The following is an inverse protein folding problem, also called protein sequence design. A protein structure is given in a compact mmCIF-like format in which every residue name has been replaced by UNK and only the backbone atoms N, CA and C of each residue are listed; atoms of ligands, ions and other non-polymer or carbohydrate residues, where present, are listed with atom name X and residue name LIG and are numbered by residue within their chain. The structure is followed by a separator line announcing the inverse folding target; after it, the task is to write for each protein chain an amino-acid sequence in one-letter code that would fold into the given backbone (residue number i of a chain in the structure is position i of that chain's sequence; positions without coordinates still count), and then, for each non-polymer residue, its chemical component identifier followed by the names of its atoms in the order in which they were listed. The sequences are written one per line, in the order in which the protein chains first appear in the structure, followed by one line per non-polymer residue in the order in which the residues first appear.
data_IF_232677922051
#
_entry.id   IF_232677922051
#
_cell.length_a   1.000
_cell.length_b   1.000
_cell.length_c   1.000
_cell.angle_alpha   90.00
_cell.angle_beta   90.00
_cell.angle_gamma   90.00
#
_symmetry.space_group_name_H-M   'P 1'
#
loop_
_entity.id
_entity.type
_entity.pdbx_description
1 polymer ?
#
# COMPACT_ATOMS: atom_id res chain seq x y z
N UNK A 1 8.51 2.90 14.85
CA UNK A 1 8.65 2.82 13.07
C UNK A 1 10.27 3.25 12.22
N UNK A 2 10.54 2.94 11.31
CA UNK A 2 11.99 3.78 10.72
C UNK A 2 10.91 4.89 9.74
N UNK A 3 11.02 6.41 10.31
CA UNK A 3 10.93 7.73 10.09
C UNK A 3 10.61 7.33 8.46
N UNK A 4 11.54 7.04 7.89
CA UNK A 4 11.73 7.84 6.22
C UNK A 4 11.07 6.51 5.72
N UNK A 5 10.54 5.41 6.26
CA UNK A 5 9.41 4.80 5.01
C UNK A 5 8.44 5.22 5.34
N UNK A 6 7.52 5.70 6.55
CA UNK A 6 6.07 6.01 7.31
C UNK A 6 6.40 7.05 5.82
N UNK A 7 7.38 8.39 6.21
CA UNK A 7 7.36 9.47 5.04
C UNK A 7 7.04 9.25 3.65
N UNK A 8 7.56 7.76 3.01
CA UNK A 8 7.72 7.46 1.76
C UNK A 8 6.51 7.15 1.69
N UNK A 9 5.47 6.48 2.80
CA UNK A 9 4.37 5.62 2.69
C UNK A 9 2.99 7.17 2.14
N UNK A 10 3.49 8.19 3.05
CA UNK A 10 2.50 9.44 3.34
C UNK A 10 2.88 9.61 1.60
N UNK A 11 3.44 9.79 1.06
CA UNK A 11 3.76 10.79 -0.12
C UNK A 11 3.28 10.04 -1.63
N UNK A 12 2.71 8.68 -1.47
CA UNK A 12 1.80 7.80 -2.33
C UNK A 12 0.89 8.25 -2.39
N UNK A 13 0.92 8.25 -3.99
CA UNK A 13 -0.83 9.09 -3.94
C UNK A 13 -1.87 7.67 -3.51
N UNK A 14 -3.37 7.76 -3.58
CA UNK A 14 -4.27 6.72 -2.92
C UNK A 14 -4.82 5.57 -4.14
N UNK A 15 -3.92 6.44 -5.02
CA UNK A 15 -4.48 6.07 -6.72
C UNK A 15 -3.25 5.71 -7.76
N UNK A 16 -3.34 4.26 -7.91
CA UNK A 16 -1.70 4.00 -9.21
C UNK A 16 -1.93 4.07 -10.09
N UNK A 17 -1.24 4.78 -11.08
CA UNK A 17 -1.80 4.41 -12.97
C UNK A 17 -0.95 3.43 -13.59
N UNK A 18 0.08 2.66 -12.73
CA UNK A 18 0.59 1.40 -13.40
C UNK A 18 0.92 0.33 -12.12
N UNK A 19 1.63 -0.70 -12.79
CA UNK A 19 1.80 -1.77 -11.72
C UNK A 19 3.23 -1.43 -11.24
N UNK A 20 4.23 -0.50 -11.67
CA UNK A 20 5.60 -0.02 -10.89
C UNK A 20 5.10 0.30 -9.95
N UNK A 21 4.01 1.65 -9.83
CA UNK A 21 3.88 2.28 -8.53
C UNK A 21 3.14 1.57 -7.50
N UNK A 22 2.25 0.38 -8.08
CA UNK A 22 2.23 -0.49 -7.00
C UNK A 22 3.12 -1.07 -6.28
N UNK A 23 4.12 -1.76 -7.28
CA UNK A 23 5.25 -2.07 -6.69
C UNK A 23 6.24 -1.55 -5.31
N UNK A 24 6.84 -0.36 -5.95
CA UNK A 24 6.98 0.34 -4.95
C UNK A 24 6.60 0.50 -3.89
N UNK A 25 5.24 0.96 -3.66
CA UNK A 25 4.03 0.79 -2.71
C UNK A 25 4.16 -0.42 -2.06
N UNK A 26 4.12 -1.52 -2.14
CA UNK A 26 4.36 -2.88 -2.06
C UNK A 26 5.40 -3.19 -1.06
N UNK A 27 7.10 -2.25 -2.03
CA UNK A 27 7.92 -3.04 -1.18
C UNK A 27 8.43 -2.04 -0.42
N UNK A 28 7.48 -0.91 0.05
CA UNK A 28 7.93 0.04 1.39
C UNK A 28 6.88 -1.04 2.72
N UNK A 29 6.06 -1.97 2.50
CA UNK A 29 5.47 -2.74 3.26
C UNK A 29 6.20 -3.89 3.97
N UNK A 30 7.55 -4.27 3.36
CA UNK A 30 8.29 -5.25 3.55
C UNK A 30 8.81 -4.64 4.45
N UNK A 31 9.23 -3.69 4.92
CA UNK A 31 10.21 -3.62 5.63
C UNK A 31 9.29 -3.06 7.40
N UNK A 32 8.12 -3.07 7.28
CA UNK A 32 7.28 -2.78 8.29
C UNK A 32 5.82 -4.20 8.43
N UNK A 33 5.58 -4.59 7.59
CA UNK A 33 5.12 -6.25 7.51
C UNK A 33 4.91 -6.11 8.88
N UNK A 34 6.12 -6.69 10.00
CA UNK A 34 5.97 -6.97 11.81
C UNK A 34 5.33 -6.31 12.21
N UNK A 35 4.80 -4.99 12.25
CA UNK A 35 4.11 -3.57 12.24
C UNK A 35 2.65 -4.36 11.72
N UNK A 36 2.69 -4.78 11.29
CA UNK A 36 0.86 -4.18 10.16
C UNK A 36 0.24 -5.73 9.74
N UNK A 37 -0.42 -5.83 11.39
CA UNK A 37 -1.56 -7.33 10.90
C UNK A 37 -2.48 -7.31 9.49
N UNK A 38 -2.25 -9.04 9.61
CA UNK A 38 -3.02 -9.10 7.89
C UNK A 38 -2.44 -7.76 6.76
N UNK A 39 -1.56 -7.63 6.67
CA UNK A 39 -0.88 -6.95 5.51
C UNK A 39 -1.50 -7.31 4.52
N UNK A 40 -1.10 -9.11 4.36
CA UNK A 40 -1.36 -9.69 2.70
C UNK A 40 -2.41 -9.83 2.44
N UNK A 41 -4.01 -9.65 3.60
CA UNK A 41 -5.20 -9.86 3.60
C UNK A 41 -5.65 -8.18 3.18
N UNK A 42 -4.60 -7.10 3.52
CA UNK A 42 -4.96 -5.82 3.04
C UNK A 42 -4.47 -5.64 1.68
N UNK A 43 -3.13 -6.37 1.45
CA UNK A 43 -2.51 -5.53 0.11
C UNK A 43 -3.14 -6.44 -1.53
N UNK A 44 -4.19 -7.58 -1.12
CA UNK A 44 -4.62 -8.68 -1.59
C UNK A 44 -5.79 -8.06 -2.84
N UNK A 45 -6.01 -6.85 -2.90
CA UNK A 45 -6.78 -5.88 -3.38
C UNK A 45 -6.06 -5.27 -4.80
N UNK A 46 -4.54 -4.57 -4.03
CA UNK A 46 -3.67 -4.04 -4.73
C UNK A 46 -2.93 -5.24 -5.85
N UNK A 47 -2.82 -6.74 -5.20
CA UNK A 47 -2.19 -7.62 -5.97
C UNK A 47 -3.03 -8.29 -7.23
N UNK A 48 -4.27 -7.81 -6.80
CA UNK A 48 -5.39 -8.55 -7.84
C UNK A 48 -5.25 -7.42 -9.05
N UNK A 49 -5.09 -5.94 -8.99
CA UNK A 49 -5.14 -5.52 -9.95
C UNK A 49 -3.66 -5.31 -10.72
N UNK A 50 -2.62 -5.62 -9.93
CA UNK A 50 -1.67 -5.92 -10.29
C UNK A 50 -1.55 -7.23 -11.61
N UNK A 51 -1.93 -8.10 -10.82
CA UNK A 51 -2.01 -9.55 -11.92
C UNK A 51 -3.09 -9.48 -13.10
N UNK A 52 -3.49 -8.22 -13.47
CA UNK A 52 -5.00 -7.87 -14.65
C UNK A 52 -3.64 -7.88 -15.65
N UNK A 53 -4.25 -8.20 -16.54
CA UNK A 53 -3.53 -8.53 -18.02
C UNK A 53 -3.91 -7.63 -19.28
N UNK A 54 -4.13 -6.16 -19.11
CA UNK A 54 -4.80 -5.63 -19.44
C UNK A 54 -6.17 -5.25 -20.10
N UNK A 55 -6.85 -4.03 -20.08
CA UNK A 55 -6.35 -2.95 -19.34
C UNK A 55 -5.67 -2.85 -18.02
N UNK A 56 -5.23 -1.82 -17.81
CA UNK A 56 -4.90 -1.82 -16.38
C UNK A 56 -5.72 -1.05 -15.81
N UNK A 57 -6.78 -1.59 -15.09
CA UNK A 57 -7.79 -1.04 -14.00
C UNK A 57 -7.70 -0.75 -12.77
N UNK A 58 -7.62 0.40 -12.17
CA UNK A 58 -7.41 1.10 -10.88
C UNK A 58 -8.35 1.10 -10.85
N UNK A 59 -8.78 0.13 -9.50
CA UNK A 59 -10.30 -0.31 -8.97
C UNK A 59 -10.61 0.84 -7.30
N UNK A 60 -11.83 0.71 -6.74
CA UNK A 60 -11.89 1.45 -5.43
C UNK A 60 -11.70 0.52 -4.65
N UNK A 61 -11.91 -0.41 -4.62
CA UNK A 61 -11.08 -1.58 -3.49
C UNK A 61 -9.85 -1.48 -3.20
N UNK A 62 -9.13 -1.30 -4.47
CA UNK A 62 -7.32 -0.78 -4.16
C UNK A 62 -7.56 0.09 -3.98
N UNK A 63 -8.23 1.67 -3.92
CA UNK A 63 -7.92 2.78 -3.02
C UNK A 63 -8.59 2.74 -1.81
N UNK A 64 -9.36 1.69 -1.44
CA UNK A 64 -9.29 1.54 0.23
C UNK A 64 -8.36 0.83 1.04
N UNK A 65 -7.78 0.03 0.20
CA UNK A 65 -6.59 -0.84 0.63
C UNK A 65 -5.80 0.14 1.07
N UNK A 66 -5.26 1.34 0.35
CA UNK A 66 -4.19 1.82 0.01
C UNK A 66 -4.66 2.93 1.14
N UNK A 67 -5.30 3.62 1.63
CA UNK A 67 -5.50 4.43 2.40
C UNK A 67 -5.54 3.82 3.64
N UNK A 68 -6.48 2.95 3.99
CA UNK A 68 -6.20 1.41 5.21
C UNK A 68 -4.94 1.15 5.52
N UNK A 69 -3.87 0.89 4.77
CA UNK A 69 -2.82 0.70 4.67
C UNK A 69 -1.78 2.13 5.38
N UNK A 70 -2.41 3.21 5.25
CA UNK A 70 -1.57 4.23 5.31
C UNK A 70 -2.14 4.74 6.52
N UNK A 71 -3.26 4.49 6.91
CA UNK A 71 -4.19 4.69 8.15
C UNK A 71 -3.59 3.95 9.52
N UNK A 72 -3.03 2.46 9.51
CA UNK A 72 -2.31 1.54 9.89
C UNK A 72 -0.83 2.05 10.49
N UNK A 73 0.05 2.77 9.38
CA UNK A 73 0.83 3.14 9.73
C UNK A 73 1.29 4.02 10.42
N UNK A 74 0.43 5.14 10.50
CA UNK A 74 0.16 6.86 11.14
C UNK A 74 -0.50 6.11 12.89
N UNK A 75 -1.32 5.17 12.35
CA UNK A 75 -1.79 4.94 14.15
C UNK A 75 -0.88 4.18 14.92
N UNK A 76 0.05 3.29 14.02
CA UNK A 76 1.65 2.83 14.64
C UNK A 76 2.75 3.47 15.16
N UNK A 77 2.52 4.87 14.79
CA UNK A 77 4.21 6.02 15.24
C UNK A 77 2.89 6.31 16.45
N UNK A 78 3.35 5.91 17.68
CA UNK A 78 3.26 6.77 18.59
C UNK A 78 3.56 8.05 18.39
N UNK A 79 3.11 9.79 19.29
CA UNK A 79 3.65 10.70 19.27
C UNK A 79 4.44 10.91 19.85
#
# INVERSE_FOLDING_TARGET
MQDHVLNKIEQFLNQFENKLQCQRFLGCFNYVENYIQNLSQKTKAIHKVMMHHEPYEWNKAATEAVVSLKEDCQCSNPP
#
